data_IF_215523863106
#
_entry.id   IF_215523863106
#
_cell.length_a   1.000
_cell.length_b   1.000
_cell.length_c   1.000
_cell.angle_alpha   90.00
_cell.angle_beta   90.00
_cell.angle_gamma   90.00
#
_symmetry.space_group_name_H-M   'P 1'
#
loop_
_entity.id
_entity.type
_entity.pdbx_description
1 polymer ?
#
# COMPACT_ATOMS: atom_id res chain seq x y z
N UNK A 1 -31.75 15.49 26.58
CA UNK A 1 -30.12 15.23 26.59
C UNK A 1 -29.79 14.09 25.89
N UNK A 2 -29.70 14.82 24.44
CA UNK A 2 -28.93 13.67 23.57
C UNK A 2 -27.98 12.90 23.82
N UNK A 3 -27.89 11.15 23.71
CA UNK A 3 -26.86 10.80 23.97
C UNK A 3 -25.98 10.79 23.03
N UNK A 4 -24.83 11.61 22.67
CA UNK A 4 -24.02 11.59 21.34
C UNK A 4 -23.57 9.93 21.51
N UNK A 5 -23.97 9.01 20.31
CA UNK A 5 -23.46 7.89 20.64
C UNK A 5 -21.48 8.41 20.48
N UNK A 6 -20.77 8.05 21.28
CA UNK A 6 -19.35 7.72 20.76
C UNK A 6 -19.02 6.69 20.46
N UNK A 7 -18.53 6.90 18.85
CA UNK A 7 -18.23 6.27 17.63
C UNK A 7 -17.24 5.15 18.57
N UNK A 8 -17.47 4.05 18.49
CA UNK A 8 -16.35 2.82 19.09
C UNK A 8 -15.07 2.90 18.43
N UNK A 9 -14.08 2.52 18.63
CA UNK A 9 -12.64 2.33 18.32
C UNK A 9 -12.94 1.48 17.28
N UNK A 10 -13.82 0.76 17.40
CA UNK A 10 -13.59 -0.60 16.56
C UNK A 10 -14.68 -0.21 15.31
N UNK A 11 -15.25 0.99 15.15
CA UNK A 11 -15.91 1.39 14.07
C UNK A 11 -15.24 2.01 13.14
N UNK A 12 -14.05 2.53 13.38
CA UNK A 12 -13.50 3.60 12.43
C UNK A 12 -12.79 3.17 11.05
N UNK A 13 -13.27 3.19 10.31
CA UNK A 13 -13.09 3.43 8.98
C UNK A 13 -11.60 4.80 8.66
N UNK A 14 -10.54 3.85 8.07
CA UNK A 14 -9.87 5.07 7.19
C UNK A 14 -10.38 6.24 6.37
N UNK A 15 -10.23 7.58 6.81
CA UNK A 15 -9.89 8.82 6.44
C UNK A 15 -8.91 9.07 6.25
N UNK A 16 -8.79 10.16 4.76
CA UNK A 16 -7.72 10.97 4.50
C UNK A 16 -6.96 11.78 5.57
N UNK A 17 -7.61 12.20 6.50
CA UNK A 17 -7.33 13.15 7.25
C UNK A 17 -6.12 12.25 8.37
N UNK A 18 -6.51 10.88 8.18
CA UNK A 18 -5.59 9.68 9.62
C UNK A 18 -4.21 9.98 9.43
N UNK A 19 -3.79 10.60 7.92
CA UNK A 19 -2.22 10.87 7.69
C UNK A 19 -1.69 12.07 8.76
N UNK A 20 -2.67 12.82 9.09
CA UNK A 20 -2.23 13.61 9.40
C UNK A 20 -2.65 13.84 11.18
N UNK A 21 -3.47 12.50 11.83
CA UNK A 21 -3.48 12.53 13.40
C UNK A 21 -2.51 11.80 14.14
N UNK A 22 -2.54 12.06 15.44
CA UNK A 22 -1.34 11.74 16.16
C UNK A 22 -1.86 10.61 16.86
N UNK A 23 -3.11 10.22 16.97
CA UNK A 23 -3.08 8.38 17.14
C UNK A 23 -3.27 7.24 16.90
N UNK A 24 -2.52 6.66 17.48
CA UNK A 24 -2.41 4.82 16.96
C UNK A 24 -3.28 4.64 16.39
N UNK A 25 -4.19 4.81 15.76
CA UNK A 25 -4.88 4.06 15.85
C UNK A 25 -5.60 4.90 13.96
N UNK A 26 -5.18 6.24 13.84
CA UNK A 26 -5.13 6.97 12.87
C UNK A 26 -4.34 6.81 11.90
N UNK A 27 -2.93 6.23 12.98
CA UNK A 27 -1.33 6.15 12.04
C UNK A 27 -1.53 4.41 11.67
N UNK A 28 -2.27 3.76 12.45
CA UNK A 28 -2.19 2.30 11.79
C UNK A 28 -3.43 2.01 10.48
N UNK A 29 -4.11 2.64 10.31
CA UNK A 29 -4.71 2.96 9.68
C UNK A 29 -4.21 3.83 8.53
N UNK A 30 -3.86 4.67 8.79
CA UNK A 30 -2.80 5.26 7.33
C UNK A 30 -1.69 4.76 6.79
N UNK A 31 -1.74 3.79 7.43
CA UNK A 31 0.23 2.77 7.36
C UNK A 31 -0.35 1.84 6.49
N UNK A 32 -1.26 1.18 6.56
CA UNK A 32 -2.00 0.05 6.05
C UNK A 32 -2.41 0.67 4.63
N UNK A 33 -3.33 1.78 4.60
CA UNK A 33 -3.78 2.29 3.53
C UNK A 33 -2.69 2.46 2.72
N UNK A 34 -1.74 3.35 3.12
CA UNK A 34 -0.36 3.42 2.33
C UNK A 34 -0.20 1.67 1.58
N UNK A 35 0.42 0.99 2.66
CA UNK A 35 0.82 -0.26 1.83
C UNK A 35 0.29 -0.75 0.68
N UNK A 36 -0.82 -0.45 0.68
CA UNK A 36 -2.18 -1.40 0.15
C UNK A 36 -1.95 -0.74 -1.02
N UNK A 37 -2.03 0.76 -1.32
CA UNK A 37 -1.82 1.37 -2.39
C UNK A 37 -0.64 1.16 -3.14
N UNK A 38 0.27 1.73 -2.32
CA UNK A 38 1.85 0.86 -2.87
C UNK A 38 1.95 -0.25 -3.65
N UNK A 39 1.36 -1.34 -2.98
CA UNK A 39 1.30 -2.72 -3.48
C UNK A 39 0.62 -2.36 -4.64
N UNK A 40 -0.58 -2.16 -4.46
CA UNK A 40 -1.42 -2.24 -6.33
C UNK A 40 -0.39 -1.26 -7.21
N UNK A 41 -0.09 -0.39 -7.37
CA UNK A 41 0.55 0.88 -8.18
C UNK A 41 1.99 -0.07 -8.26
N UNK A 42 2.86 0.07 -7.37
CA UNK A 42 4.36 -0.44 -7.56
C UNK A 42 4.19 -2.14 -7.33
N UNK A 43 3.78 -2.91 -7.20
CA UNK A 43 4.06 -4.73 -6.99
C UNK A 43 4.30 -4.41 -5.80
N UNK A 44 4.67 -5.98 -5.55
CA UNK A 44 5.00 -6.34 -3.91
C UNK A 44 6.75 -6.81 -4.57
N UNK A 45 7.73 -6.98 -3.30
CA UNK A 45 8.83 -6.94 -3.41
C UNK A 45 9.51 -8.10 -3.61
N UNK A 46 8.57 -9.18 -4.47
CA UNK A 46 8.51 -10.47 -5.11
C UNK A 46 8.08 -10.62 -6.77
N UNK A 47 7.75 -9.00 -6.92
CA UNK A 47 7.26 -9.08 -8.32
C UNK A 47 8.42 -9.32 -9.47
N UNK A 48 8.29 -9.88 -10.81
CA UNK A 48 9.02 -10.38 -11.54
C UNK A 48 8.44 -9.64 -12.95
N UNK A 49 9.96 -8.79 -13.14
CA UNK A 49 9.80 -7.58 -14.00
C UNK A 49 10.38 -8.24 -15.56
N UNK A 50 9.64 -7.79 -16.33
CA UNK A 50 9.73 -8.18 -17.74
C UNK A 50 11.15 -7.22 -18.50
N UNK A 51 11.93 -8.31 -18.73
CA UNK A 51 13.37 -7.57 -19.48
C UNK A 51 12.33 -7.21 -20.93
N UNK A 52 13.39 -6.08 -21.48
CA UNK A 52 13.40 -5.50 -22.41
C UNK A 52 14.43 -5.61 -23.11
N UNK A 53 14.79 -5.55 -24.72
CA UNK A 53 16.06 -5.81 -25.11
C UNK A 53 16.01 -4.19 -25.61
N UNK A 54 17.39 -4.24 -26.77
CA UNK A 54 18.06 -2.49 -26.61
C UNK A 54 17.13 -1.99 -27.61
N UNK A 55 16.08 -2.34 -28.21
CA UNK A 55 15.05 -2.07 -29.67
C UNK A 55 13.58 -1.92 -28.37
N UNK A 56 13.71 -2.15 -27.53
CA UNK A 56 12.25 -2.31 -26.74
C UNK A 56 11.49 -3.50 -26.70
N UNK A 57 11.37 -4.37 -27.94
CA UNK A 57 10.96 -5.87 -27.55
C UNK A 57 11.30 -6.23 -26.23
N UNK A 58 9.96 -7.20 -25.83
CA UNK A 58 10.17 -8.24 -24.85
C UNK A 58 10.94 -9.16 -24.87
N UNK A 59 11.58 -9.71 -23.81
CA UNK A 59 12.79 -10.98 -24.23
C UNK A 59 12.07 -12.21 -24.13
N UNK A 60 11.02 -11.99 -23.01
CA UNK A 60 10.47 -13.06 -22.31
C UNK A 60 9.56 -13.08 -21.64
N UNK A 61 8.13 -13.45 -21.51
CA UNK A 61 6.85 -13.59 -20.86
C UNK A 61 7.37 -13.97 -19.38
N UNK A 62 8.17 -14.34 -18.99
CA UNK A 62 8.23 -15.20 -17.76
C UNK A 62 8.76 -14.24 -16.65
N UNK A 63 8.86 -13.27 -16.54
CA UNK A 63 9.33 -12.04 -15.92
C UNK A 63 11.33 -12.44 -15.36
N UNK A 64 11.60 -11.56 -14.62
CA UNK A 64 13.01 -11.95 -13.85
C UNK A 64 12.60 -11.49 -12.37
N UNK A 65 13.02 -12.10 -11.65
CA UNK A 65 13.23 -11.25 -10.12
C UNK A 65 14.01 -10.50 -10.24
N UNK A 66 13.56 -8.99 -9.06
CA UNK A 66 14.59 -8.08 -8.53
C UNK A 66 15.79 -8.64 -7.69
N UNK A 67 16.65 -8.22 -8.08
CA UNK A 67 17.81 -8.46 -7.12
C UNK A 67 17.68 -7.40 -6.10
N UNK A 68 17.42 -8.77 -4.96
CA UNK A 68 17.14 -7.63 -3.13
C UNK A 68 18.53 -8.27 -3.54
N UNK A 69 19.44 -7.12 -3.18
CA UNK A 69 21.03 -6.39 -2.81
C UNK A 69 20.36 -6.43 -1.37
N UNK A 70 21.28 -6.81 -0.58
CA UNK A 70 21.07 -6.90 0.93
C UNK A 70 22.14 -5.44 1.68
#
# INVERSE_FOLDING_TARGET
MEKEERKSIGDRKYEASDYQRDDEISKGLATTHEQVSDTLTEGTYDAKVDQLDKDGHLVTHKGKEINKRK
#
